data_IF_709970778251
#
_entry.id   IF_709970778251
#
_cell.length_a   1.000
_cell.length_b   1.000
_cell.length_c   1.000
_cell.angle_alpha   90.00
_cell.angle_beta   90.00
_cell.angle_gamma   90.00
#
_symmetry.space_group_name_H-M   'P 1'
#
loop_
_entity.id
_entity.type
_entity.pdbx_description
1 polymer ?
#
# COMPACT_ATOMS: atom_id res chain seq x y z
N UNK A 1 7.66 9.52 -8.14
CA UNK A 1 8.42 10.00 -6.66
C UNK A 1 9.27 11.31 -7.17
N UNK A 2 9.49 12.45 -6.25
CA UNK A 2 9.91 13.72 -6.23
C UNK A 2 10.56 13.98 -4.48
N UNK A 3 11.56 14.56 -4.84
CA UNK A 3 12.31 15.10 -3.28
C UNK A 3 12.05 14.59 -2.35
N UNK A 4 12.81 13.25 -1.80
CA UNK A 4 12.20 12.33 -1.33
C UNK A 4 10.56 10.99 -0.55
N UNK A 5 9.72 11.95 -1.55
CA UNK A 5 8.23 11.35 -1.48
C UNK A 5 8.01 10.51 -2.28
N UNK A 6 7.44 9.34 -2.18
CA UNK A 6 6.46 8.35 -2.99
C UNK A 6 5.21 8.20 -2.03
N UNK A 7 4.34 8.28 -3.11
CA UNK A 7 3.15 7.91 -2.56
C UNK A 7 2.46 6.85 -3.75
N UNK A 8 1.75 6.16 -3.02
CA UNK A 8 0.67 4.87 -3.85
C UNK A 8 -0.73 5.21 -3.11
N UNK A 9 -1.37 4.54 -3.91
CA UNK A 9 -2.97 4.32 -3.96
C UNK A 9 -3.32 3.05 -4.66
N UNK A 10 -4.07 2.45 -3.66
CA UNK A 10 -4.66 0.68 -4.38
C UNK A 10 -5.23 0.36 -3.93
N UNK A 11 -6.24 -0.38 -4.21
CA UNK A 11 -7.76 -0.83 -4.20
C UNK A 11 -7.48 -2.46 -3.93
N UNK A 12 -7.46 -2.89 -2.65
CA UNK A 12 -6.82 -4.33 -2.71
C UNK A 12 -8.40 -5.00 -2.43
N UNK A 13 -8.37 -6.43 -3.34
CA UNK A 13 -9.54 -7.32 -3.62
C UNK A 13 -9.27 -8.69 -3.63
N UNK A 14 -9.18 -9.34 -2.56
CA UNK A 14 -8.81 -10.72 -2.31
C UNK A 14 -10.32 -11.53 -1.95
N UNK A 15 -10.49 -12.41 -3.22
CA UNK A 15 -11.52 -12.81 -3.72
C UNK A 15 -12.08 -14.05 -2.62
N UNK A 16 -10.62 -14.89 -2.44
CA UNK A 16 -10.53 -16.17 -1.70
C UNK A 16 -10.67 -16.26 -0.14
N UNK A 17 -10.10 -14.59 0.60
CA UNK A 17 -10.66 -14.09 1.37
C UNK A 17 -11.44 -13.72 1.92
N UNK A 18 -12.24 -12.71 0.69
CA UNK A 18 -13.27 -12.24 0.96
C UNK A 18 -12.87 -10.48 2.32
N UNK A 19 -11.42 -10.17 1.50
CA UNK A 19 -11.26 -8.86 1.70
C UNK A 19 -11.44 -8.14 0.83
N UNK A 20 -10.92 -6.56 1.39
CA UNK A 20 -11.19 -5.51 0.52
C UNK A 20 -11.02 -4.35 1.31
N UNK A 21 -10.45 -3.49 1.09
CA UNK A 21 -9.97 -2.43 1.74
C UNK A 21 -9.32 -1.39 0.15
N UNK A 22 -9.01 -0.15 0.67
CA UNK A 22 -8.66 1.12 0.21
C UNK A 22 -7.08 1.07 0.91
N UNK A 23 -6.24 1.57 0.61
CA UNK A 23 -4.55 1.63 1.25
C UNK A 23 -3.64 3.13 0.18
N UNK A 24 -3.59 4.12 1.13
CA UNK A 24 -3.48 5.17 0.46
C UNK A 24 -1.70 5.38 1.85
N UNK A 25 -1.10 6.08 0.89
CA UNK A 25 0.28 6.10 1.30
C UNK A 25 1.35 7.18 1.41
N UNK A 26 1.49 8.09 1.66
CA UNK A 26 2.69 8.92 1.39
C UNK A 26 4.02 8.74 2.78
N UNK A 27 5.39 8.67 1.46
CA UNK A 27 6.14 8.00 2.51
C UNK A 27 7.36 8.94 2.23
N UNK A 28 8.18 10.01 2.84
CA UNK A 28 9.26 10.68 2.34
C UNK A 28 10.38 10.11 3.26
N UNK A 29 11.68 10.26 2.39
CA UNK A 29 12.86 9.88 3.13
C UNK A 29 13.56 10.74 2.27
N UNK A 30 14.67 11.40 3.42
CA UNK A 30 15.99 12.32 2.51
C UNK A 30 16.58 12.82 3.97
N UNK A 31 17.49 11.66 4.02
CA UNK A 31 18.02 11.71 4.81
C UNK A 31 19.17 12.88 5.40
N UNK A 32 19.94 13.03 4.36
CA UNK A 32 20.68 14.58 4.55
C UNK A 32 19.68 16.01 4.42
N UNK A 33 18.43 15.96 4.37
CA UNK A 33 18.11 17.43 4.17
C UNK A 33 18.38 17.81 3.05
N UNK A 34 18.61 17.73 1.65
CA UNK A 34 19.27 18.59 1.14
C UNK A 34 18.24 17.77 -0.02
N UNK A 35 17.31 18.94 -0.33
CA UNK A 35 16.28 18.81 -1.63
C UNK A 35 17.45 19.33 -2.68
N UNK A 36 16.79 18.99 -4.03
CA UNK A 36 17.37 19.05 -5.93
C UNK A 36 18.80 18.57 -5.82
N UNK A 37 18.74 17.19 -5.04
CA UNK A 37 20.56 17.46 -5.23
C UNK A 37 20.06 15.59 -6.21
N UNK A 38 19.33 15.12 -6.46
CA UNK A 38 18.95 13.91 -6.71
C UNK A 38 19.20 12.76 -5.85
N UNK A 39 20.01 13.07 -4.63
CA UNK A 39 19.79 11.44 -3.69
C UNK A 39 18.72 11.28 -2.93
N UNK A 40 18.55 10.44 -2.78
CA UNK A 40 16.91 10.02 -1.80
C UNK A 40 16.69 8.47 -1.91
N UNK A 41 16.18 8.47 -0.58
CA UNK A 41 16.82 6.26 -0.19
C UNK A 41 15.58 5.60 -0.25
N UNK A 42 15.05 6.20 -1.99
CA UNK A 42 13.72 5.36 -2.95
C UNK A 42 13.76 3.78 -2.25
N UNK A 43 15.32 3.29 -3.47
CA UNK A 43 15.35 2.05 -3.08
C UNK A 43 15.50 1.36 -1.73
N UNK A 44 16.06 2.08 -1.00
CA UNK A 44 16.99 1.15 0.20
C UNK A 44 15.68 1.28 1.63
N UNK A 45 14.84 2.54 1.67
CA UNK A 45 13.93 2.55 2.55
C UNK A 45 12.79 3.22 2.42
N UNK A 46 12.19 3.68 1.23
CA UNK A 46 10.80 3.80 1.02
C UNK A 46 9.91 2.53 0.14
N UNK A 47 10.30 1.97 -0.72
CA UNK A 47 9.81 1.03 -1.37
C UNK A 47 9.75 -0.38 -0.63
N UNK A 48 10.71 -0.89 0.14
CA UNK A 48 10.89 -1.86 1.39
C UNK A 48 9.71 -1.52 2.40
N UNK A 49 9.71 -0.13 2.77
CA UNK A 49 8.63 0.37 3.71
C UNK A 49 6.87 -0.21 3.33
N UNK A 50 6.83 0.84 2.26
CA UNK A 50 5.80 0.19 1.19
C UNK A 50 5.22 -1.25 1.12
N UNK A 51 6.37 -2.04 0.88
CA UNK A 51 5.79 -3.76 0.90
C UNK A 51 5.77 -4.15 2.39
N UNK A 52 6.03 -3.78 3.17
CA UNK A 52 5.74 -4.42 4.60
C UNK A 52 4.23 -3.50 4.91
N UNK A 53 4.75 -2.40 4.60
CA UNK A 53 3.01 -1.84 5.16
C UNK A 53 2.03 -2.77 4.46
N UNK A 54 2.36 -2.57 2.95
CA UNK A 54 0.72 -3.61 2.33
C UNK A 54 0.79 -5.31 3.16
N UNK A 55 1.84 -5.66 3.49
CA UNK A 55 1.92 -7.11 3.93
C UNK A 55 1.46 -7.20 5.49
N UNK A 56 1.57 -5.91 5.95
CA UNK A 56 0.84 -5.54 7.22
C UNK A 56 -0.48 -5.66 7.28
N UNK A 57 -0.96 -4.60 6.93
CA UNK A 57 -2.42 -4.34 6.06
C UNK A 57 -2.84 -5.47 5.93
N UNK A 58 -2.24 -6.30 4.96
CA UNK A 58 -2.99 -7.50 4.33
C UNK A 58 -3.51 -8.86 5.87
N UNK A 59 -2.15 -8.99 6.23
CA UNK A 59 -2.13 -9.79 7.36
C UNK A 59 -3.31 -9.14 8.16
N UNK A 60 -3.67 -8.12 8.91
CA UNK A 60 -4.60 -7.69 9.84
C UNK A 60 -6.10 -7.48 9.17
N UNK A 61 -6.15 -7.58 8.24
CA UNK A 61 -7.43 -7.65 7.72
C UNK A 61 -7.62 -9.41 7.51
N UNK A 62 -6.69 -9.99 7.36
CA UNK A 62 -7.32 -11.72 7.13
C UNK A 62 -7.41 -11.80 8.88
N UNK A 63 -7.46 -11.33 9.24
CA UNK A 63 -7.60 -11.68 11.05
C UNK A 63 -8.58 -10.85 11.64
N UNK A 64 -9.22 -10.04 10.96
CA UNK A 64 -10.37 -9.06 11.35
C UNK A 64 -11.50 -9.76 11.06
N UNK A 65 -12.07 -9.98 12.17
CA UNK A 65 -13.49 -10.52 11.75
C UNK A 65 -14.75 -9.19 11.61
N UNK A 66 -15.47 -9.15 10.40
CA UNK A 66 -16.05 -8.62 10.16
C UNK A 66 -17.70 -8.54 10.01
N UNK A 67 -18.33 -8.24 10.37
CA UNK A 67 -20.11 -8.28 10.66
C UNK A 67 -20.86 -8.43 9.28
N UNK A 68 -20.12 -7.48 8.27
CA UNK A 68 -20.51 -7.60 7.07
C UNK A 68 -19.62 -8.01 6.54
N UNK A 69 -19.43 -9.28 5.37
CA UNK A 69 -18.82 -9.34 4.19
C UNK A 69 -18.68 -8.70 3.10
N UNK A 70 -17.76 -8.01 2.66
CA UNK A 70 -17.49 -7.48 1.31
C UNK A 70 -18.51 -8.25 -0.13
N UNK A 71 -19.08 -7.38 -0.68
CA UNK A 71 -19.87 -7.99 -1.61
C UNK A 71 -18.89 -7.74 -3.09
N UNK A 72 -18.00 -8.51 -3.39
CA UNK A 72 -16.80 -8.39 -4.58
C UNK A 72 -17.41 -8.60 -5.66
N UNK A 73 -18.85 -9.32 -6.20
CA UNK A 73 -19.83 -9.43 -7.24
C UNK A 73 -19.21 -8.46 -8.40
N UNK A 74 -19.39 -7.02 -7.79
CA UNK A 74 -18.94 -6.20 -9.13
C UNK A 74 -17.61 -5.89 -9.92
N UNK A 75 -16.62 -6.67 -9.07
CA UNK A 75 -14.93 -6.44 -9.15
C UNK A 75 -14.96 -7.86 -10.09
N UNK A 76 -15.21 -8.87 -10.14
CA UNK A 76 -15.72 -10.06 -11.05
C UNK A 76 -15.90 -9.81 -12.41
N UNK A 77 -15.19 -9.56 -13.21
CA UNK A 77 -14.82 -9.52 -14.55
C UNK A 77 -14.97 -10.92 -15.07
N UNK A 78 -16.21 -11.55 -16.15
CA UNK A 78 -15.97 -12.61 -16.90
C UNK A 78 -15.25 -12.10 -17.93
N UNK A 79 -14.23 -12.94 -18.65
CA UNK A 79 -13.30 -12.72 -20.12
C UNK A 79 -14.07 -13.66 -20.98
#
# INVERSE_FOLDING_TARGET
DSYGFIIDNSYFVDFKNKVEYFLTAVVHSNEDDIYNDGKYEYETICFPFLKNLGRAIYNFELERHRNYPPDLSKFRFKY
#
